data_IF_342902181822
#
_entry.id   IF_342902181822
#
_cell.length_a   1.000
_cell.length_b   1.000
_cell.length_c   1.000
_cell.angle_alpha   90.00
_cell.angle_beta   90.00
_cell.angle_gamma   90.00
#
_symmetry.space_group_name_H-M   'P 1'
#
loop_
_entity.id
_entity.type
_entity.pdbx_description
1 polymer ?
#
# COMPACT_ATOMS: atom_id res chain seq x y z
N UNK A 1 -25.33 52.05 -14.74
CA UNK A 1 -24.34 51.67 -14.09
C UNK A 1 -24.24 50.11 -14.17
N UNK A 2 -23.20 50.08 -15.65
CA UNK A 2 -21.62 50.06 -16.07
C UNK A 2 -21.42 48.85 -15.27
N UNK A 3 -20.88 47.92 -15.80
CA UNK A 3 -19.72 47.22 -16.69
C UNK A 3 -19.27 46.23 -15.93
N UNK A 4 -18.58 45.01 -16.42
CA UNK A 4 -18.45 44.30 -16.84
C UNK A 4 -18.13 42.71 -16.84
N UNK A 5 -18.48 42.07 -17.91
CA UNK A 5 -18.71 40.70 -18.13
C UNK A 5 -17.72 40.04 -17.99
N UNK A 6 -17.82 38.25 -16.50
CA UNK A 6 -16.92 37.78 -16.85
C UNK A 6 -16.73 37.21 -18.02
N UNK A 7 -15.46 36.70 -18.79
CA UNK A 7 -14.51 36.36 -19.68
C UNK A 7 -14.94 35.20 -19.90
N UNK A 8 -15.44 34.64 -20.83
CA UNK A 8 -15.41 33.21 -21.39
C UNK A 8 -14.23 32.81 -22.21
N UNK A 9 -13.21 31.75 -21.26
CA UNK A 9 -11.87 31.68 -22.06
C UNK A 9 -12.11 30.27 -22.70
N UNK A 10 -12.10 30.07 -24.32
CA UNK A 10 -12.06 29.25 -25.28
C UNK A 10 -10.58 28.58 -25.48
N UNK A 11 -9.96 28.16 -25.00
CA UNK A 11 -8.26 27.60 -25.78
C UNK A 11 -8.56 26.14 -25.56
N UNK A 12 -8.42 25.84 -27.18
CA UNK A 12 -7.86 24.62 -27.91
C UNK A 12 -7.30 23.78 -27.71
N UNK A 13 -7.34 22.86 -28.16
CA UNK A 13 -6.60 21.85 -28.08
C UNK A 13 -5.03 21.22 -28.84
N UNK A 14 -3.99 21.19 -28.15
CA UNK A 14 -2.84 20.42 -28.62
C UNK A 14 -2.45 19.29 -28.35
N UNK A 15 -2.61 18.19 -29.39
CA UNK A 15 -1.50 17.76 -29.70
C UNK A 15 -0.35 17.69 -29.53
N UNK A 16 0.12 17.02 -28.52
CA UNK A 16 1.78 16.35 -28.30
C UNK A 16 1.54 14.93 -28.39
N UNK A 17 1.80 14.39 -29.38
CA UNK A 17 2.72 13.10 -29.82
C UNK A 17 4.20 13.39 -29.17
N UNK A 18 4.71 12.33 -28.46
CA UNK A 18 6.28 12.08 -28.45
C UNK A 18 6.61 10.99 -27.78
N UNK A 19 6.70 9.76 -27.94
CA UNK A 19 7.06 9.03 -27.90
C UNK A 19 8.54 9.00 -26.54
N UNK A 20 8.14 7.65 -25.47
CA UNK A 20 9.37 7.34 -25.04
C UNK A 20 9.30 5.68 -24.06
N UNK A 21 9.20 4.45 -25.01
CA UNK A 21 10.16 3.63 -24.95
C UNK A 21 10.67 3.17 -23.59
N UNK A 22 9.78 1.94 -23.14
CA UNK A 22 10.84 1.60 -22.01
C UNK A 22 10.09 -0.07 -21.49
N UNK A 23 10.20 -1.21 -21.88
CA UNK A 23 10.46 -2.00 -20.76
C UNK A 23 8.68 -2.97 -20.63
N UNK A 24 8.38 -3.20 -21.21
CA UNK A 24 7.26 -4.45 -20.96
C UNK A 24 8.22 -5.80 -21.66
N UNK A 25 8.94 -6.26 -20.64
CA UNK A 25 9.62 -7.02 -20.70
C UNK A 25 8.83 -8.17 -20.70
N UNK A 26 7.93 -8.41 -21.73
CA UNK A 26 7.04 -9.99 -21.77
C UNK A 26 8.06 -11.26 -22.18
N UNK A 27 8.41 -12.08 -21.32
CA UNK A 27 9.26 -13.14 -21.84
C UNK A 27 8.48 -14.31 -21.56
N UNK A 28 7.49 -15.04 -22.45
CA UNK A 28 6.56 -15.68 -22.38
C UNK A 28 7.63 -17.11 -23.45
N UNK A 29 7.44 -18.41 -23.12
CA UNK A 29 8.00 -19.19 -24.13
C UNK A 29 9.52 -19.63 -24.13
N UNK A 30 10.00 -20.60 -23.70
CA UNK A 30 9.11 -22.25 -24.82
C UNK A 30 10.18 -23.11 -24.22
N UNK A 31 9.61 -24.66 -24.02
CA UNK A 31 9.88 -25.68 -23.63
C UNK A 31 11.02 -26.16 -25.03
N UNK A 32 12.01 -26.86 -24.83
CA UNK A 32 12.39 -27.78 -25.87
C UNK A 32 13.67 -28.86 -25.19
N UNK A 33 12.99 -30.21 -25.08
CA UNK A 33 14.00 -31.56 -25.53
C UNK A 33 15.38 -31.76 -24.94
N UNK A 34 15.66 -32.65 -24.79
CA UNK A 34 16.91 -33.50 -24.06
C UNK A 34 18.00 -33.75 -25.64
N UNK A 35 19.14 -33.78 -24.98
CA UNK A 35 20.32 -33.73 -25.76
C UNK A 35 21.06 -34.90 -24.86
N UNK A 36 22.09 -35.77 -25.62
CA UNK A 36 22.34 -36.92 -25.15
C UNK A 36 24.21 -36.28 -24.46
N UNK A 37 24.27 -36.74 -23.20
CA UNK A 37 25.72 -36.22 -22.57
C UNK A 37 26.23 -37.53 -23.13
N UNK A 38 27.88 -37.11 -23.53
CA UNK A 38 28.93 -38.48 -24.08
C UNK A 38 29.57 -38.43 -22.49
N UNK A 39 29.70 -39.32 -22.02
CA UNK A 39 31.11 -40.10 -21.03
C UNK A 39 32.03 -39.08 -21.17
N UNK A 40 32.61 -38.75 -19.52
CA UNK A 40 33.76 -38.23 -19.55
C UNK A 40 34.90 -39.48 -19.24
N UNK A 41 35.89 -38.70 -19.59
CA UNK A 41 37.40 -39.72 -19.49
C UNK A 41 37.70 -40.13 -17.99
N UNK A 42 38.80 -41.25 -17.88
CA UNK A 42 38.88 -41.58 -16.39
C UNK A 42 40.03 -40.30 -16.21
N UNK A 43 40.13 -39.99 -15.12
CA UNK A 43 41.29 -39.01 -14.36
C UNK A 43 41.57 -39.44 -12.94
N UNK A 44 42.72 -39.73 -12.18
CA UNK A 44 43.44 -40.31 -11.39
C UNK A 44 42.81 -39.73 -9.78
N UNK A 45 42.46 -40.59 -8.72
CA UNK A 45 42.37 -40.50 -7.43
C UNK A 45 43.13 -39.10 -6.77
N UNK A 46 42.35 -38.59 -6.37
CA UNK A 46 43.03 -37.08 -5.32
C UNK A 46 42.81 -37.98 -4.03
N UNK A 47 44.04 -37.30 -3.44
CA UNK A 47 43.94 -37.77 -1.91
C UNK A 47 43.16 -37.16 -0.87
N UNK A 48 42.80 -37.99 0.03
CA UNK A 48 41.45 -37.12 0.74
C UNK A 48 41.77 -36.22 1.70
N UNK A 49 41.46 -35.16 1.78
CA UNK A 49 41.54 -33.33 2.54
C UNK A 49 40.46 -34.09 4.11
N UNK A 50 40.85 -33.92 4.92
CA UNK A 50 40.09 -33.91 6.24
C UNK A 50 38.97 -33.23 5.97
N UNK A 51 37.86 -33.79 6.62
CA UNK A 51 36.42 -33.32 6.75
C UNK A 51 36.67 -31.94 7.97
N UNK A 52 36.12 -30.73 7.33
CA UNK A 52 36.33 -29.52 8.39
C UNK A 52 35.03 -29.50 9.28
N UNK A 53 34.29 -30.28 10.53
CA UNK A 53 33.80 -30.67 11.07
C UNK A 53 33.38 -29.34 11.57
N UNK A 54 31.61 -28.75 11.14
CA UNK A 54 31.43 -27.68 10.95
C UNK A 54 30.88 -27.22 12.33
N UNK A 55 30.93 -26.70 13.61
CA UNK A 55 30.56 -26.46 14.69
C UNK A 55 28.82 -26.56 13.63
N UNK A 56 27.65 -27.46 14.89
CA UNK A 56 26.10 -27.18 14.44
C UNK A 56 26.55 -25.88 15.54
N UNK A 57 26.07 -24.78 15.48
CA UNK A 57 25.40 -23.68 16.01
C UNK A 57 23.74 -24.30 16.64
N UNK A 58 23.75 -24.41 18.10
CA UNK A 58 22.43 -24.69 18.78
C UNK A 58 20.97 -23.65 18.39
N UNK A 59 20.00 -24.22 17.14
CA UNK A 59 19.48 -23.34 16.38
C UNK A 59 18.22 -23.09 18.04
N UNK A 60 18.23 -22.20 18.47
CA UNK A 60 17.23 -21.62 19.58
C UNK A 60 15.93 -22.07 19.23
N UNK A 61 15.06 -22.55 20.23
CA UNK A 61 13.63 -22.91 19.79
C UNK A 61 13.11 -21.28 19.24
N UNK A 62 12.01 -21.20 18.51
CA UNK A 62 11.77 -20.13 17.95
C UNK A 62 10.53 -19.49 18.80
N UNK A 63 11.14 -18.46 19.42
CA UNK A 63 10.41 -17.52 20.34
C UNK A 63 9.22 -17.26 19.59
N UNK A 64 7.89 -17.33 20.44
CA UNK A 64 6.86 -17.06 19.97
C UNK A 64 6.61 -15.77 19.57
N UNK A 65 6.07 -15.97 18.62
CA UNK A 65 5.89 -14.04 18.46
C UNK A 65 4.40 -13.63 19.23
N UNK A 66 4.50 -12.14 19.84
CA UNK A 66 3.78 -11.54 20.52
C UNK A 66 2.23 -11.57 19.76
N UNK A 67 1.47 -11.80 20.90
CA UNK A 67 0.16 -11.87 20.25
C UNK A 67 -0.58 -10.57 19.47
N UNK A 68 -0.98 -10.88 18.38
CA UNK A 68 -1.13 -9.38 17.32
C UNK A 68 -2.98 -8.94 18.13
N UNK A 69 -2.92 -7.38 18.54
CA UNK A 69 -4.48 -7.18 18.97
C UNK A 69 -5.27 -7.80 17.99
N UNK A 70 -6.73 -8.10 18.12
CA UNK A 70 -7.90 -8.48 17.56
C UNK A 70 -8.22 -7.28 16.87
N UNK A 71 -8.53 -7.66 15.45
CA UNK A 71 -9.00 -6.70 14.28
C UNK A 71 -10.35 -6.38 14.76
N UNK A 72 -10.69 -5.22 15.06
CA UNK A 72 -11.80 -4.64 15.49
C UNK A 72 -13.33 -5.32 14.44
N UNK A 73 -14.37 -5.23 14.90
CA UNK A 73 -15.41 -7.04 14.27
C UNK A 73 -16.68 -5.93 14.46
N UNK A 74 -17.75 -5.99 13.58
CA UNK A 74 -18.96 -5.77 13.97
C UNK A 74 -19.06 -4.31 12.70
N UNK A 75 -19.84 -3.68 13.14
CA UNK A 75 -20.95 -2.86 12.35
C UNK A 75 -20.04 -2.05 11.58
N UNK A 76 -19.88 -1.68 10.17
CA UNK A 76 -19.27 -0.60 9.67
C UNK A 76 -19.62 0.93 9.28
N UNK A 77 -18.97 1.75 9.89
CA UNK A 77 -19.35 3.00 9.41
C UNK A 77 -19.17 3.20 7.75
N UNK A 78 -20.45 3.96 7.87
CA UNK A 78 -20.98 3.72 6.24
C UNK A 78 -19.77 4.67 5.08
N UNK A 79 -19.62 5.73 6.04
CA UNK A 79 -18.74 7.05 5.48
C UNK A 79 -17.41 6.30 5.33
N UNK A 80 -16.78 5.91 6.07
CA UNK A 80 -15.11 5.96 5.88
C UNK A 80 -15.18 4.36 5.73
N UNK A 81 -16.14 3.74 5.60
CA UNK A 81 -15.33 1.91 5.37
C UNK A 81 -14.91 1.04 6.90
N UNK A 82 -14.25 1.99 7.98
CA UNK A 82 -13.92 1.46 8.97
C UNK A 82 -14.55 0.48 9.83
N UNK A 83 -14.57 -0.19 10.59
CA UNK A 83 -15.20 -0.71 11.59
C UNK A 83 -15.37 0.60 12.89
N UNK A 84 -16.83 0.43 13.32
CA UNK A 84 -17.13 2.03 14.17
C UNK A 84 -16.15 1.02 15.38
N UNK A 85 -15.65 0.59 15.86
CA UNK A 85 -15.68 0.09 17.13
C UNK A 85 -14.11 0.82 17.36
N UNK A 86 -13.24 0.71 16.18
CA UNK A 86 -11.96 1.04 15.59
C UNK A 86 -11.55 2.46 15.28
N UNK A 87 -13.05 3.09 15.09
CA UNK A 87 -12.97 4.88 15.20
C UNK A 87 -13.54 5.48 16.00
N UNK A 88 -12.50 6.56 16.31
CA UNK A 88 -13.06 7.24 17.71
C UNK A 88 -13.54 8.46 17.02
N UNK A 89 -13.89 9.00 16.09
CA UNK A 89 -14.45 10.38 15.25
C UNK A 89 -13.75 10.77 14.08
N UNK A 90 -14.58 11.16 13.31
CA UNK A 90 -14.38 11.10 11.54
C UNK A 90 -15.14 13.18 12.09
N UNK A 91 -14.59 13.68 11.65
CA UNK A 91 -15.10 15.42 11.49
C UNK A 91 -14.59 16.10 10.47
N UNK A 92 -15.23 17.43 9.66
CA UNK A 92 -15.04 18.02 8.48
C UNK A 92 -16.00 17.33 7.23
N UNK A 93 -16.06 17.49 6.14
CA UNK A 93 -16.82 17.55 4.99
C UNK A 93 -15.35 17.31 3.44
N UNK A 94 -16.55 17.39 3.09
CA UNK A 94 -15.80 16.92 1.19
C UNK A 94 -15.02 18.81 0.78
N UNK A 95 -15.65 19.84 1.19
CA UNK A 95 -14.77 20.78 0.93
C UNK A 95 -13.89 21.36 2.01
N UNK A 96 -14.03 21.18 3.25
CA UNK A 96 -12.42 21.71 3.73
C UNK A 96 -11.29 20.06 3.63
N UNK A 97 -11.81 18.91 3.80
CA UNK A 97 -11.22 18.14 4.49
C UNK A 97 -11.54 17.41 5.36
N UNK A 98 -11.79 15.62 5.32
CA UNK A 98 -11.82 15.46 6.51
C UNK A 98 -10.68 14.85 7.07
N UNK A 99 -11.17 14.50 8.85
CA UNK A 99 -10.36 14.24 9.59
C UNK A 99 -11.08 12.95 10.32
N UNK A 100 -10.10 11.37 10.55
CA UNK A 100 -10.48 10.71 10.82
C UNK A 100 -9.44 10.40 11.82
N UNK A 101 -10.10 10.29 13.52
CA UNK A 101 -9.17 9.38 14.37
C UNK A 101 -9.66 8.19 14.52
N UNK A 102 -8.75 7.36 14.18
CA UNK A 102 -8.52 5.43 14.76
C UNK A 102 -7.56 5.09 15.61
N UNK A 103 -7.66 4.04 15.56
CA UNK A 103 -7.01 2.95 16.12
C UNK A 103 -6.19 1.81 14.97
N UNK A 104 -4.79 2.17 14.42
CA UNK A 104 -4.61 1.73 13.70
C UNK A 104 -4.78 -0.02 13.95
N UNK A 105 -4.36 -0.63 15.27
CA UNK A 105 -3.82 -1.97 15.67
C UNK A 105 -5.48 -2.77 15.81
N UNK A 106 -6.27 -2.09 15.65
CA UNK A 106 -7.76 -2.66 15.50
C UNK A 106 -8.34 -2.52 14.14
N UNK A 107 -7.43 -2.05 13.16
CA UNK A 107 -7.84 -2.21 11.92
C UNK A 107 -7.26 -2.81 10.55
N UNK A 108 -8.36 -3.13 10.08
CA UNK A 108 -7.41 -3.76 9.00
C UNK A 108 -6.75 -2.79 7.84
N UNK A 109 -5.19 -2.83 7.43
CA UNK A 109 -4.19 -2.16 6.86
C UNK A 109 -5.09 -2.01 5.65
N UNK A 110 -5.62 -2.52 4.75
CA UNK A 110 -6.34 -2.32 3.15
C UNK A 110 -7.38 -1.18 3.69
N UNK A 111 -8.21 -1.62 4.72
CA UNK A 111 -9.24 -0.64 5.55
C UNK A 111 -9.11 0.60 5.72
N UNK A 112 -7.70 1.08 5.99
CA UNK A 112 -7.24 1.86 6.64
C UNK A 112 -6.93 3.08 4.77
N UNK A 113 -6.29 2.25 4.17
CA UNK A 113 -6.20 3.03 2.71
C UNK A 113 -7.18 3.09 1.71
N UNK A 114 -7.88 2.15 1.76
CA UNK A 114 -9.63 2.48 1.07
C UNK A 114 -10.26 3.54 1.89
N UNK A 115 -10.42 3.71 3.14
CA UNK A 115 -10.92 5.06 3.71
C UNK A 115 -11.06 6.43 3.12
N UNK A 116 -9.87 6.97 2.52
CA UNK A 116 -9.95 8.08 1.55
C UNK A 116 -11.01 7.77 0.47
N UNK A 117 -10.73 7.14 -0.23
CA UNK A 117 -12.13 6.85 -1.84
C UNK A 117 -13.07 6.69 -1.13
N UNK A 118 -13.23 5.84 0.02
CA UNK A 118 -14.77 5.91 0.68
C UNK A 118 -15.48 7.07 1.19
N UNK A 119 -14.62 8.02 1.67
CA UNK A 119 -14.77 9.62 2.15
C UNK A 119 -15.14 10.27 1.39
N UNK A 120 -14.80 10.61 0.11
CA UNK A 120 -14.80 11.22 -0.88
C UNK A 120 -15.97 10.98 -1.79
N UNK A 121 -15.98 9.66 -2.20
CA UNK A 121 -17.48 8.70 -3.25
C UNK A 121 -18.50 9.00 -2.11
N UNK A 122 -18.89 8.83 -0.78
CA UNK A 122 -19.61 9.41 -0.15
C UNK A 122 -20.28 10.63 -0.58
N UNK A 123 -19.41 11.78 -0.69
CA UNK A 123 -19.36 13.00 -1.10
C UNK A 123 -19.47 13.51 -2.54
N UNK A 124 -19.44 12.52 -3.20
CA UNK A 124 -19.63 12.36 -5.15
C UNK A 124 -18.23 13.27 -5.69
N UNK A 125 -17.20 12.97 -4.72
CA UNK A 125 -15.89 13.37 -5.24
C UNK A 125 -15.05 12.37 -5.52
N UNK A 126 -13.29 12.96 -5.88
CA UNK A 126 -12.69 11.96 -6.19
C UNK A 126 -11.65 12.36 -4.99
N UNK A 127 -10.77 11.43 -4.61
CA UNK A 127 -9.59 11.96 -3.72
C UNK A 127 -8.26 12.59 -4.48
N UNK A 128 -8.42 14.12 -3.45
CA UNK A 128 -6.97 14.97 -3.95
C UNK A 128 -5.91 14.37 -3.76
N UNK A 129 -5.94 14.02 -2.11
CA UNK A 129 -4.57 13.45 -1.49
C UNK A 129 -5.24 12.99 0.31
N UNK A 130 -4.71 12.37 0.53
CA UNK A 130 -4.52 11.57 2.02
C UNK A 130 -3.14 11.92 2.62
N UNK A 131 -3.54 11.89 3.58
CA UNK A 131 -2.00 11.71 4.64
C UNK A 131 -2.60 10.80 6.32
N UNK A 132 -1.56 10.30 6.66
CA UNK A 132 -2.31 9.71 7.97
C UNK A 132 -0.75 9.37 8.41
N UNK A 133 -0.65 10.23 9.93
CA UNK A 133 0.52 10.05 10.72
C UNK A 133 1.27 9.26 11.33
N UNK A 134 2.29 8.98 11.65
CA UNK A 134 2.67 8.00 12.60
C UNK A 134 2.15 8.06 13.94
N UNK A 135 2.24 6.85 14.07
CA UNK A 135 1.42 5.85 15.46
C UNK A 135 1.80 7.09 16.52
N UNK A 136 1.13 7.45 17.00
CA UNK A 136 1.49 8.91 18.35
C UNK A 136 2.04 9.89 18.29
N UNK A 137 2.14 10.01 16.78
CA UNK A 137 2.67 11.65 16.28
C UNK A 137 1.55 12.47 15.91
N UNK A 138 1.16 12.87 17.08
CA UNK A 138 -0.09 14.45 17.21
C UNK A 138 -1.43 14.08 17.58
N UNK A 139 -1.75 12.59 17.83
CA UNK A 139 -2.44 12.47 18.52
C UNK A 139 -2.72 12.31 20.53
N UNK A 140 -3.32 12.73 21.23
CA UNK A 140 -2.96 13.00 22.81
C UNK A 140 -3.46 11.73 23.45
N UNK A 141 -3.55 10.84 22.37
CA UNK A 141 -4.28 9.41 22.89
C UNK A 141 -3.12 8.32 22.52
N UNK A 142 -2.47 7.57 23.02
CA UNK A 142 -1.27 6.40 23.14
C UNK A 142 -2.43 5.27 21.86
N UNK A 143 -1.79 4.71 20.69
CA UNK A 143 -2.07 4.10 20.12
C UNK A 143 -3.52 4.55 19.34
N UNK A 144 -3.73 5.62 18.75
CA UNK A 144 -4.62 6.67 17.47
C UNK A 144 -3.90 7.30 16.84
N UNK A 145 -4.19 6.74 15.49
CA UNK A 145 -4.14 7.83 14.36
C UNK A 145 -4.74 8.87 14.12
N UNK A 146 -4.17 10.05 13.35
CA UNK A 146 -5.18 10.79 12.22
C UNK A 146 -4.89 10.62 11.00
N UNK A 147 -5.58 10.60 10.45
CA UNK A 147 -6.05 10.98 8.70
C UNK A 147 -6.97 11.95 8.18
N UNK A 148 -5.74 12.93 7.29
CA UNK A 148 -6.26 13.38 6.79
C UNK A 148 -6.51 13.54 5.33
N UNK A 149 -8.04 13.93 5.27
CA UNK A 149 -8.31 13.47 3.33
C UNK A 149 -9.14 14.83 2.77
N UNK A 150 -8.15 14.84 1.83
CA UNK A 150 -9.02 16.26 0.66
C UNK A 150 -8.91 15.84 -0.06
N UNK A 151 -10.64 16.29 -0.64
CA UNK A 151 -11.38 15.32 -1.92
C UNK A 151 -11.17 17.06 -2.60
N UNK A 152 -11.35 16.64 -4.28
CA UNK A 152 -11.35 17.01 -5.82
C UNK A 152 -13.35 16.88 -5.61
N UNK A 153 -13.47 17.68 -6.81
CA UNK A 153 -14.72 17.20 -7.81
C UNK A 153 -14.11 16.61 -8.48
N UNK A 154 -15.07 15.56 -9.15
CA UNK A 154 -14.63 14.00 -9.75
C UNK A 154 -15.11 14.31 -11.47
#
# INVERSE_FOLDING_TARGET
MSFLPVRTIPSLPRLTAILAAGLLAGCVQTATAPVPVAPPPSVPAAPAVPRAVVPVVPVAPPVPAPPVPPVASGPVDGRSGLHQASVIAITGDADSRFTVLFRPAQTDAGKISAAPAQLCRGAGRDVAGSRTNAPGAGSAMPGVQMMIVTCTAA
#
